data_IF_144048381900
#
_entry.id   IF_144048381900
#
_cell.length_a   1.000
_cell.length_b   1.000
_cell.length_c   1.000
_cell.angle_alpha   90.00
_cell.angle_beta   90.00
_cell.angle_gamma   90.00
#
_symmetry.space_group_name_H-M   'P 1'
#
loop_
_entity.id
_entity.type
_entity.pdbx_description
1 polymer ?
#
# COMPACT_ATOMS: atom_id res chain seq x y z
N UNK A 1 -50.53 9.43 21.90
CA UNK A 1 -49.19 9.68 22.69
C UNK A 1 -48.16 8.99 21.46
N UNK A 2 -47.34 9.31 20.48
CA UNK A 2 -46.70 8.68 19.36
C UNK A 2 -45.96 10.04 19.20
N UNK A 3 -44.87 9.35 18.39
CA UNK A 3 -43.80 10.07 17.41
C UNK A 3 -42.64 10.67 18.29
N UNK A 4 -42.06 9.92 18.98
CA UNK A 4 -40.36 10.39 18.55
C UNK A 4 -39.29 9.04 19.00
N UNK A 5 -39.37 8.37 17.67
CA UNK A 5 -38.33 7.20 17.98
C UNK A 5 -37.91 7.66 16.14
N UNK A 6 -38.41 8.43 15.34
CA UNK A 6 -37.84 8.55 13.85
C UNK A 6 -36.44 9.38 13.90
N UNK A 7 -36.35 10.23 14.59
CA UNK A 7 -35.42 11.34 14.38
C UNK A 7 -34.14 11.53 15.35
N UNK A 8 -33.77 10.21 16.35
CA UNK A 8 -32.71 10.02 16.56
C UNK A 8 -31.87 9.08 16.08
N UNK A 9 -32.48 7.99 15.14
CA UNK A 9 -31.79 7.17 14.37
C UNK A 9 -30.91 7.75 13.19
N UNK A 10 -31.64 9.38 12.46
CA UNK A 10 -31.73 9.64 11.44
C UNK A 10 -30.20 10.43 11.61
N UNK A 11 -30.16 11.02 13.16
CA UNK A 11 -29.23 11.78 13.38
C UNK A 11 -27.86 11.03 13.30
N UNK A 12 -28.02 9.66 14.30
CA UNK A 12 -26.66 8.65 14.74
C UNK A 12 -25.78 8.29 12.98
N UNK A 13 -27.15 8.07 11.97
CA UNK A 13 -26.45 7.63 10.60
C UNK A 13 -25.84 8.74 10.17
N UNK A 14 -26.48 9.99 9.91
CA UNK A 14 -25.83 11.82 9.40
C UNK A 14 -24.73 11.45 9.67
N UNK A 15 -23.97 11.39 10.95
CA UNK A 15 -22.53 11.68 12.25
C UNK A 15 -21.88 10.66 11.64
N UNK A 16 -22.46 9.32 11.07
CA UNK A 16 -21.41 8.45 10.80
C UNK A 16 -20.91 8.36 9.42
N UNK A 17 -21.98 9.07 8.67
CA UNK A 17 -21.49 9.21 7.14
C UNK A 17 -20.70 10.19 6.79
N UNK A 18 -20.89 11.51 7.82
CA UNK A 18 -19.53 12.45 7.52
C UNK A 18 -18.18 12.17 8.40
N UNK A 19 -18.06 11.32 9.19
CA UNK A 19 -17.01 11.28 9.84
C UNK A 19 -15.95 9.84 8.63
N UNK A 20 -17.13 9.08 7.85
CA UNK A 20 -16.27 8.19 6.71
C UNK A 20 -15.59 9.22 5.97
N UNK A 21 -16.79 10.29 4.98
CA UNK A 21 -16.33 11.31 4.48
C UNK A 21 -15.38 11.73 4.63
N UNK A 22 -15.03 12.38 6.27
CA UNK A 22 -13.77 13.03 6.18
C UNK A 22 -12.30 12.00 6.23
N UNK A 23 -12.36 10.63 7.36
CA UNK A 23 -11.43 10.23 6.32
C UNK A 23 -11.46 9.67 5.43
N UNK A 24 -12.27 9.19 3.92
CA UNK A 24 -11.78 9.11 2.99
C UNK A 24 -10.95 10.29 2.25
N UNK A 25 -11.60 11.68 2.45
CA UNK A 25 -11.16 12.66 2.34
C UNK A 25 -9.73 12.93 2.66
N UNK A 26 -9.31 12.50 4.19
CA UNK A 26 -7.49 12.49 4.65
C UNK A 26 -6.74 11.52 3.95
N UNK A 27 -7.44 10.34 3.96
CA UNK A 27 -6.70 9.19 2.99
C UNK A 27 -6.47 9.89 1.44
N UNK A 28 -7.59 10.23 0.75
CA UNK A 28 -7.33 10.97 -0.70
C UNK A 28 -6.05 12.20 -0.91
N UNK A 29 -6.62 12.96 0.56
CA UNK A 29 -5.51 14.05 0.33
C UNK A 29 -4.06 14.10 0.26
N UNK A 30 -4.06 12.56 1.90
CA UNK A 30 -2.34 11.50 1.82
C UNK A 30 -1.63 11.14 0.67
N UNK A 31 -2.60 10.39 -0.57
CA UNK A 31 -2.36 9.94 -1.24
C UNK A 31 -2.20 11.20 -2.70
N UNK A 32 -2.42 12.36 -2.64
CA UNK A 32 -2.32 13.61 -3.66
C UNK A 32 -0.56 13.58 -3.54
N UNK A 33 -0.33 14.27 -2.19
CA UNK A 33 0.42 14.73 -1.06
C UNK A 33 1.93 13.69 -1.53
N UNK A 34 1.67 12.22 -1.50
CA UNK A 34 2.38 11.38 -1.96
C UNK A 34 2.87 11.79 -3.36
N UNK A 35 1.85 11.13 -4.16
CA UNK A 35 2.17 11.70 -5.36
C UNK A 35 3.36 12.84 -5.86
N UNK A 36 2.76 13.81 -5.68
CA UNK A 36 4.28 15.05 -5.76
C UNK A 36 4.97 15.11 -4.92
N UNK A 37 5.39 14.08 -4.15
CA UNK A 37 6.90 14.06 -3.17
C UNK A 37 7.19 12.91 -4.42
N UNK A 38 6.70 11.82 -4.83
CA UNK A 38 7.24 11.13 -5.62
C UNK A 38 7.36 12.28 -6.72
N UNK A 39 7.16 12.56 -7.69
CA UNK A 39 7.07 13.38 -8.75
C UNK A 39 8.70 14.30 -8.72
N UNK A 40 8.61 15.12 -7.41
CA UNK A 40 9.61 16.03 -7.10
C UNK A 40 10.69 14.89 -6.96
N UNK A 41 10.91 14.20 -6.43
CA UNK A 41 11.61 12.93 -6.08
C UNK A 41 12.48 12.37 -7.39
N UNK A 42 11.45 11.95 -8.57
CA UNK A 42 11.91 11.21 -9.83
C UNK A 42 12.88 12.39 -10.40
N UNK A 43 12.50 13.57 -10.34
CA UNK A 43 13.46 14.57 -11.00
C UNK A 43 15.06 14.66 -10.94
N UNK A 44 15.28 14.54 -9.55
CA UNK A 44 17.26 14.67 -9.71
C UNK A 44 17.18 13.11 -10.06
N UNK A 45 16.53 12.52 -9.30
CA UNK A 45 16.94 10.75 -9.95
C UNK A 45 17.15 10.37 -11.10
N UNK A 46 16.82 11.61 -12.31
CA UNK A 46 16.92 11.26 -13.54
C UNK A 46 17.88 11.74 -14.12
N UNK A 47 18.51 12.56 -13.40
CA UNK A 47 20.37 13.64 -13.36
C UNK A 47 21.05 13.16 -12.91
N UNK A 48 20.84 12.06 -12.16
CA UNK A 48 22.24 11.32 -11.65
C UNK A 48 22.30 9.72 -12.64
N UNK A 49 21.20 9.01 -12.53
CA UNK A 49 21.20 8.03 -13.29
C UNK A 49 21.52 8.01 -14.75
N UNK A 50 21.27 9.01 -15.75
CA UNK A 50 21.57 9.50 -16.87
C UNK A 50 20.59 8.28 -17.66
N UNK A 51 20.54 8.75 -19.26
CA UNK A 51 19.71 7.80 -20.00
C UNK A 51 19.81 6.32 -19.70
N UNK A 52 21.14 5.86 -19.75
CA UNK A 52 21.09 4.67 -19.86
C UNK A 52 20.36 3.75 -18.30
N UNK A 53 20.81 4.48 -17.43
CA UNK A 53 20.45 4.10 -15.68
C UNK A 53 19.01 4.22 -15.63
N UNK A 54 18.26 4.93 -16.27
CA UNK A 54 16.95 5.14 -16.05
C UNK A 54 16.20 4.01 -17.45
N UNK A 55 16.76 3.79 -17.94
CA UNK A 55 16.33 2.41 -19.18
C UNK A 55 16.29 1.07 -18.15
N UNK A 56 16.78 1.24 -17.46
CA UNK A 56 17.65 -0.15 -16.87
C UNK A 56 16.94 -0.05 -15.45
N UNK A 57 16.33 1.18 -14.77
CA UNK A 57 15.60 1.06 -13.78
C UNK A 57 14.07 1.08 -13.76
N UNK A 58 13.86 1.66 -15.53
CA UNK A 58 12.31 1.79 -15.57
C UNK A 58 12.15 0.58 -16.02
N UNK A 59 12.59 -0.54 -16.72
CA UNK A 59 12.14 -1.94 -16.91
C UNK A 59 12.25 -3.04 -15.60
N UNK A 60 13.41 -2.51 -14.81
CA UNK A 60 12.98 -3.55 -13.45
C UNK A 60 11.92 -2.72 -12.95
N UNK A 61 11.77 -1.50 -12.98
CA UNK A 61 10.17 -1.18 -12.24
C UNK A 61 8.98 -1.59 -12.41
N UNK A 62 9.10 -0.96 -14.26
CA UNK A 62 7.85 -2.17 -14.64
C UNK A 62 7.38 -3.88 -13.99
N UNK A 63 8.24 -4.57 -14.39
CA UNK A 63 8.18 -5.94 -13.85
C UNK A 63 7.79 -5.76 -12.36
N UNK A 64 8.58 -4.67 -11.37
CA UNK A 64 8.44 -4.56 -10.49
C UNK A 64 6.62 -4.42 -10.19
N UNK A 65 6.27 -3.47 -10.66
CA UNK A 65 4.93 -2.55 -10.32
C UNK A 65 4.08 -4.21 -10.72
N UNK A 66 3.85 -4.79 -11.94
CA UNK A 66 3.10 -5.47 -12.13
C UNK A 66 3.16 -6.82 -11.04
N UNK A 67 4.11 -7.23 -10.50
CA UNK A 67 3.74 -8.25 -9.93
C UNK A 67 3.49 -7.66 -8.50
N UNK A 68 3.85 -6.13 -8.00
CA UNK A 68 3.25 -6.03 -6.54
C UNK A 68 1.53 -5.39 -6.89
N UNK A 69 0.97 -4.96 -8.21
CA UNK A 69 0.02 -5.12 -8.51
C UNK A 69 -0.94 -6.07 -8.49
N UNK A 70 -0.47 -7.48 -8.38
CA UNK A 70 -0.81 -8.54 -8.44
C UNK A 70 -1.04 -8.92 -7.04
N UNK A 71 0.15 -8.94 -6.52
CA UNK A 71 0.52 -9.59 -5.41
C UNK A 71 -0.26 -8.68 -3.96
N UNK A 72 -0.43 -7.14 -3.96
CA UNK A 72 -0.69 -6.77 -2.98
C UNK A 72 -2.59 -6.02 -3.21
N UNK A 73 -2.70 -5.31 -4.19
CA UNK A 73 -3.31 -3.98 -4.27
C UNK A 73 -4.78 -4.69 -4.17
N UNK A 74 -5.01 -5.91 -4.44
CA UNK A 74 -6.48 -6.14 -3.97
C UNK A 74 -6.73 -6.76 -2.70
N UNK A 75 -5.51 -6.91 -1.86
CA UNK A 75 -5.41 -7.61 -0.57
C UNK A 75 -6.35 -6.53 0.47
N UNK A 76 -5.52 -5.18 0.60
CA UNK A 76 -6.15 -4.18 1.56
C UNK A 76 -7.75 -4.41 1.59
N UNK A 77 -8.59 -4.10 0.17
CA UNK A 77 -9.85 -4.16 -0.40
C UNK A 77 -10.65 -5.23 0.12
N UNK A 78 -10.07 -6.39 -0.10
CA UNK A 78 -10.56 -7.27 0.44
C UNK A 78 -10.34 -7.78 1.93
N UNK A 79 -9.76 -7.68 2.83
CA UNK A 79 -9.31 -7.77 4.16
C UNK A 79 -10.77 -6.54 4.75
N UNK A 80 -10.62 -5.41 4.10
CA UNK A 80 -11.18 -4.43 4.84
C UNK A 80 -12.52 -4.77 4.67
N UNK A 81 -12.97 -4.91 3.20
CA UNK A 81 -14.74 -5.24 3.13
C UNK A 81 -15.07 -6.63 4.39
N UNK A 82 -13.74 -7.90 4.45
CA UNK A 82 -14.59 -8.70 5.14
C UNK A 82 -14.72 -8.83 6.56
N UNK A 83 -13.05 -7.91 6.90
CA UNK A 83 -13.29 -7.41 8.54
C UNK A 83 -14.61 -6.81 8.88
N UNK A 84 -14.74 -6.13 7.98
CA UNK A 84 -15.81 -5.03 8.25
C UNK A 84 -17.36 -5.19 8.46
N UNK A 85 -17.41 -5.92 7.49
CA UNK A 85 -18.65 -6.54 7.76
C UNK A 85 -19.16 -7.83 8.71
N UNK A 86 -17.81 -8.30 9.25
CA UNK A 86 -17.84 -9.40 10.49
C UNK A 86 -18.21 -8.56 11.77
N UNK A 87 -17.28 -7.25 11.44
CA UNK A 87 -17.67 -6.44 12.87
C UNK A 87 -18.83 -5.70 13.11
N UNK A 88 -19.53 -5.58 11.78
CA UNK A 88 -20.53 -4.67 11.94
C UNK A 88 -21.85 -5.77 12.59
N UNK A 89 -21.91 -7.06 12.61
CA UNK A 89 -21.97 -8.23 12.64
C UNK A 89 -22.15 -8.32 14.17
N UNK A 90 -21.14 -8.07 14.78
CA UNK A 90 -20.90 -7.83 16.24
C UNK A 90 -19.81 -9.05 16.51
N UNK A 91 -19.15 -10.22 15.30
CA UNK A 91 -18.45 -11.09 15.30
C UNK A 91 -17.41 -11.18 15.54
N UNK A 92 -16.72 -10.52 16.08
CA UNK A 92 -15.20 -10.16 16.56
C UNK A 92 -14.49 -11.44 16.46
N UNK A 93 -14.65 -12.48 17.00
CA UNK A 93 -13.61 -13.66 16.57
C UNK A 93 -13.72 -13.95 15.31
N UNK A 94 -14.75 -14.03 14.32
CA UNK A 94 -14.59 -14.17 12.88
C UNK A 94 -13.48 -13.01 12.65
N UNK A 95 -13.94 -12.21 12.36
CA UNK A 95 -13.32 -10.95 11.92
C UNK A 95 -11.77 -11.37 12.04
N UNK A 96 -11.41 -11.25 13.66
CA UNK A 96 -9.51 -11.67 13.51
C UNK A 96 -9.74 -13.29 13.03
N UNK A 97 -10.36 -14.51 13.06
CA UNK A 97 -9.97 -15.51 11.98
C UNK A 97 -9.67 -14.78 10.74
N UNK A 98 -10.25 -14.22 9.94
CA UNK A 98 -10.54 -13.67 9.02
C UNK A 98 -8.95 -13.14 8.43
N UNK A 99 -8.45 -12.33 10.06
CA UNK A 99 -7.32 -11.54 9.66
C UNK A 99 -6.00 -12.31 9.24
N UNK A 100 -5.78 -13.28 10.81
CA UNK A 100 -5.11 -14.42 10.28
C UNK A 100 -4.62 -15.26 9.39
N UNK A 101 -6.03 -15.64 9.02
CA UNK A 101 -5.60 -16.28 7.73
C UNK A 101 -5.56 -15.87 6.60
N UNK A 102 -5.69 -14.88 6.78
CA UNK A 102 -5.70 -13.49 5.37
C UNK A 102 -3.72 -13.13 5.26
N UNK A 103 -3.88 -12.76 6.51
CA UNK A 103 -2.24 -12.76 7.18
C UNK A 103 -1.18 -13.88 6.39
N UNK A 104 -1.43 -15.07 7.03
CA UNK A 104 -0.72 -16.08 6.81
C UNK A 104 -0.46 -16.44 5.10
N UNK A 105 -1.18 -16.20 4.41
CA UNK A 105 -2.16 -16.35 3.21
C UNK A 105 -0.65 -15.20 2.10
N UNK A 106 -0.82 -14.26 2.72
CA UNK A 106 0.08 -13.26 2.12
C UNK A 106 1.28 -13.30 2.63
N UNK A 107 1.39 -13.35 3.61
CA UNK A 107 3.10 -13.97 3.63
C UNK A 107 3.87 -15.18 3.01
N UNK A 108 2.88 -15.68 2.68
CA UNK A 108 3.10 -17.42 1.86
C UNK A 108 3.17 -16.45 0.18
N UNK A 109 1.93 -16.07 -0.31
CA UNK A 109 1.95 -15.50 -1.22
C UNK A 109 2.98 -14.37 -1.78
N UNK A 110 3.10 -13.48 -0.28
CA UNK A 110 4.38 -12.76 -0.76
C UNK A 110 5.93 -13.09 -0.72
N UNK A 111 6.06 -14.13 -0.22
CA UNK A 111 7.40 -14.78 -0.01
C UNK A 111 7.30 -15.61 -1.38
N UNK A 112 6.65 -16.24 -1.88
CA UNK A 112 6.40 -16.85 -3.27
C UNK A 112 6.62 -15.94 -4.29
N UNK A 113 6.04 -14.95 -4.57
CA UNK A 113 5.92 -13.93 -4.95
C UNK A 113 7.28 -13.24 -5.52
N UNK A 114 7.64 -12.65 -4.25
CA UNK A 114 9.79 -12.08 -3.93
C UNK A 114 10.49 -13.46 -4.49
N UNK A 115 10.26 -14.78 -4.37
CA UNK A 115 11.22 -15.47 -5.17
C UNK A 115 11.35 -15.68 -6.26
N UNK A 116 9.93 -15.90 -6.85
CA UNK A 116 10.07 -15.65 -8.58
C UNK A 116 10.38 -14.52 -8.60
N UNK A 117 10.24 -13.74 -8.62
CA UNK A 117 10.57 -12.24 -8.79
C UNK A 117 12.49 -12.59 -8.44
N UNK A 118 13.34 -13.11 -7.56
CA UNK A 118 14.49 -12.55 -7.33
C UNK A 118 14.97 -13.87 -8.41
N UNK A 119 14.39 -15.23 -8.36
CA UNK A 119 15.16 -16.06 -9.40
C UNK A 119 15.10 -15.92 -10.51
N UNK A 120 13.74 -15.57 -10.73
CA UNK A 120 13.26 -15.53 -12.74
C UNK A 120 13.84 -13.82 -12.89
N UNK A 121 14.51 -13.04 -12.40
CA UNK A 121 15.10 -11.58 -12.92
C UNK A 121 15.62 -11.79 -14.47
N UNK A 122 16.85 -12.86 -13.88
CA UNK A 122 17.36 -13.19 -15.05
C UNK A 122 16.60 -13.16 -16.39
N UNK A 123 15.06 -14.04 -16.54
CA UNK A 123 14.41 -14.45 -17.01
C UNK A 123 13.86 -13.21 -17.53
N UNK A 124 13.13 -12.76 -16.49
CA UNK A 124 12.35 -11.25 -16.73
C UNK A 124 12.79 -9.90 -17.43
N UNK A 125 13.84 -9.98 -17.34
CA UNK A 125 15.10 -8.90 -17.95
C UNK A 125 16.26 -9.55 -18.99
N UNK A 126 16.04 -10.59 -19.61
CA UNK A 126 16.88 -11.02 -20.67
C UNK A 126 17.61 -10.00 -21.54
N UNK A 127 16.58 -9.09 -21.70
CA UNK A 127 17.27 -8.18 -22.74
C UNK A 127 18.47 -6.85 -22.03
N UNK A 128 18.16 -7.25 -21.00
CA UNK A 128 19.46 -5.57 -20.06
C UNK A 128 19.68 -6.08 -18.98
N UNK A 129 20.83 -7.03 -19.15
CA UNK A 129 21.51 -7.26 -18.06
C UNK A 129 22.17 -6.83 -16.67
N UNK A 130 21.81 -5.27 -17.17
CA UNK A 130 22.08 -4.27 -15.71
C UNK A 130 20.60 -3.92 -15.01
N UNK A 131 19.75 -4.17 -15.52
CA UNK A 131 18.34 -4.14 -14.96
C UNK A 131 17.74 -5.40 -13.82
N UNK A 132 19.00 -6.63 -13.94
CA UNK A 132 18.88 -7.57 -13.34
C UNK A 132 18.91 -7.32 -11.68
N UNK A 133 20.31 -6.77 -11.36
CA UNK A 133 20.40 -6.50 -10.38
C UNK A 133 19.42 -5.09 -9.36
N UNK A 134 19.01 -4.39 -10.35
CA UNK A 134 17.83 -3.49 -9.93
C UNK A 134 16.79 -3.99 -9.50
N UNK A 135 16.44 -5.03 -10.08
CA UNK A 135 15.03 -6.57 -9.93
C UNK A 135 15.04 -7.38 -8.79
N UNK A 136 16.38 -7.39 -8.71
CA UNK A 136 16.87 -8.67 -7.72
C UNK A 136 16.80 -7.37 -6.09
N UNK A 137 17.07 -5.93 -6.00
CA UNK A 137 16.84 -5.37 -4.91
C UNK A 137 15.17 -4.96 -4.56
N UNK A 138 14.94 -5.03 -5.79
CA UNK A 138 13.34 -4.83 -5.77
C UNK A 138 12.66 -5.63 -5.00
N UNK A 139 13.05 -6.74 -5.21
CA UNK A 139 11.95 -8.36 -4.83
C UNK A 139 11.95 -8.16 -3.91
N UNK A 140 12.78 -8.48 -2.49
CA UNK A 140 12.51 -8.11 -1.04
C UNK A 140 11.42 -7.37 -0.85
N UNK A 141 11.42 -5.49 -1.59
CA UNK A 141 10.24 -4.74 -1.25
C UNK A 141 8.91 -5.75 -1.11
N UNK A 142 8.75 -6.43 -2.72
CA UNK A 142 7.36 -7.04 -2.85
C UNK A 142 6.68 -7.34 -1.59
N UNK A 143 7.44 -8.37 -0.71
CA UNK A 143 7.27 -8.95 0.49
C UNK A 143 6.62 -8.41 1.99
N UNK A 144 7.89 -7.18 2.08
CA UNK A 144 7.12 -6.11 2.85
C UNK A 144 5.90 -4.99 2.74
N UNK A 145 5.65 -4.67 1.19
CA UNK A 145 4.81 -4.36 0.34
C UNK A 145 3.79 -5.14 1.17
N UNK A 146 3.31 -6.25 0.98
CA UNK A 146 2.91 -7.63 0.80
C UNK A 146 1.75 -7.29 2.80
N UNK A 147 2.84 -6.80 3.53
CA UNK A 147 2.63 -7.48 4.60
C UNK A 147 2.22 -5.85 5.05
N UNK A 148 2.67 -4.53 4.75
CA UNK A 148 2.67 -3.05 5.00
C UNK A 148 0.55 -3.37 4.79
N UNK A 149 0.81 -4.18 3.48
CA UNK A 149 -0.87 -4.02 2.56
C UNK A 149 -1.90 -4.66 3.84
N UNK A 150 -1.88 -5.60 4.28
CA UNK A 150 -2.46 -6.22 5.69
C UNK A 150 -2.92 -4.97 6.48
N UNK A 151 -2.15 -4.75 7.36
CA UNK A 151 -1.87 -3.94 8.53
C UNK A 151 -3.01 -2.78 7.67
N UNK A 152 -2.92 -2.15 6.71
CA UNK A 152 -3.49 -0.86 5.98
C UNK A 152 -5.09 -1.76 6.42
N UNK A 153 -5.41 -2.95 4.93
CA UNK A 153 -6.31 -3.82 5.23
C UNK A 153 -7.15 -3.51 6.00
N UNK A 154 -6.56 -4.14 7.57
CA UNK A 154 -7.21 -4.37 9.29
C UNK A 154 -7.68 -2.93 9.63
N UNK A 155 -6.52 -1.83 9.55
CA UNK A 155 -6.97 -0.70 10.15
C UNK A 155 -7.90 0.42 9.58
N UNK A 156 -8.17 0.05 8.07
CA UNK A 156 -9.50 0.47 7.41
C UNK A 156 -10.82 -0.02 7.68
N UNK A 157 -10.61 -1.68 8.02
CA UNK A 157 -11.70 -1.98 8.38
C UNK A 157 -12.05 -2.05 10.03
N UNK A 158 -11.51 -1.12 10.76
CA UNK A 158 -12.43 -0.43 12.05
C UNK A 158 -12.38 1.25 11.72
N UNK A 159 -12.67 1.86 10.09
CA UNK A 159 -12.50 3.02 10.23
C UNK A 159 -11.55 4.46 10.70
N UNK A 160 -10.38 3.17 10.63
CA UNK A 160 -9.24 4.19 11.18
C UNK A 160 -8.70 4.46 10.15
N UNK A 161 -8.61 5.35 9.36
CA UNK A 161 -7.68 5.64 8.20
C UNK A 161 -6.53 6.78 8.16
N UNK A 162 -6.40 7.22 9.63
CA UNK A 162 -5.24 8.28 9.95
C UNK A 162 -4.23 7.36 9.63
N UNK A 163 -3.96 6.26 10.37
CA UNK A 163 -2.60 5.31 10.49
C UNK A 163 -1.97 5.12 9.03
N UNK A 164 -2.76 5.02 8.06
CA UNK A 164 -2.69 4.24 6.78
C UNK A 164 -1.72 5.93 6.06
N UNK A 165 -2.91 6.94 6.11
CA UNK A 165 -2.37 8.36 5.44
C UNK A 165 -1.14 8.64 6.15
N UNK A 166 -0.82 8.36 7.50
CA UNK A 166 0.31 8.79 7.87
C UNK A 166 1.31 8.03 6.79
N UNK A 167 1.40 6.50 6.91
CA UNK A 167 1.83 5.91 6.39
C UNK A 167 2.89 6.36 5.37
N UNK A 168 1.61 6.05 4.03
CA UNK A 168 1.70 6.90 2.55
C UNK A 168 2.44 8.10 2.59
N UNK A 169 2.54 9.11 3.56
CA UNK A 169 3.45 10.33 3.53
C UNK A 169 5.02 10.17 4.20
N UNK A 170 4.70 9.40 5.33
CA UNK A 170 6.41 9.22 5.51
C UNK A 170 7.24 8.21 4.81
N UNK A 171 6.61 7.70 4.41
CA UNK A 171 7.34 6.82 2.63
C UNK A 171 8.03 7.40 1.87
N UNK A 172 7.41 8.47 1.02
CA UNK A 172 8.01 9.27 0.43
C UNK A 172 9.31 10.30 0.74
N UNK A 173 8.90 10.90 1.81
CA UNK A 173 9.72 12.02 3.06
C UNK A 173 10.80 11.32 3.42
N UNK A 174 10.86 9.95 3.97
CA UNK A 174 12.03 8.83 4.31
C UNK A 174 12.59 9.11 3.34
N UNK A 175 12.47 8.79 1.57
CA UNK A 175 13.67 8.43 0.91
C UNK A 175 14.12 10.30 0.29
N UNK A 176 13.13 11.10 0.44
CA UNK A 176 13.68 12.49 0.11
C UNK A 176 14.81 13.06 1.08
N UNK A 177 14.62 12.47 3.07
CA UNK A 177 15.42 12.98 3.58
C UNK A 177 16.41 11.87 3.75
N UNK A 178 16.37 10.68 3.67
CA UNK A 178 18.42 10.12 3.47
C UNK A 178 18.69 10.23 2.42
N UNK A 179 18.01 11.08 0.81
CA UNK A 179 19.10 11.44 0.17
C UNK A 179 19.68 12.68 0.61
N UNK A 180 18.93 13.63 0.70
CA UNK A 180 19.68 14.80 1.37
C UNK A 180 20.66 14.89 1.91
N UNK A 181 20.68 13.48 2.94
CA UNK A 181 21.96 13.77 4.02
C UNK A 181 23.07 13.10 2.70
N UNK A 182 22.69 12.07 1.78
CA UNK A 182 23.99 11.46 1.18
C UNK A 182 24.45 12.73 -0.10
N UNK A 183 23.79 13.51 -0.31
CA UNK A 183 24.31 14.93 -1.23
C UNK A 183 24.91 16.02 -0.38
N UNK A 184 24.81 15.49 0.86
CA UNK A 184 25.81 16.82 1.67
C UNK A 184 27.27 15.70 2.32
N UNK A 185 27.42 14.91 1.80
CA UNK A 185 28.61 14.39 2.54
C UNK A 185 29.11 13.97 0.87
#
# INVERSE_FOLDING_TARGET
>A
MSTNTGTAKKGKLSGRGSNLALQAGILAGAGIVSRIIGLLYRSPLYQILGDEGNGYYGSAYAIYAMVIMIATYSIPTAVSKLVAGKIAMGQYKSARRIYYCTFIYVVIAGAVAALITYFGAEWFVSDQPNAVLSLKILAPTIFISGFLAIFRGYLQAYNTMVPTSISQIIEPVSYTHLRAHETVL
#
